data_IF_389765085060
#
_entry.id   IF_389765085060
#
_cell.length_a   1.000
_cell.length_b   1.000
_cell.length_c   1.000
_cell.angle_alpha   90.00
_cell.angle_beta   90.00
_cell.angle_gamma   90.00
#
_symmetry.space_group_name_H-M   'P 1'
#
loop_
_entity.id
_entity.type
_entity.pdbx_description
1 polymer ?
#
# COMPACT_ATOMS: atom_id res chain seq x y z
N UNK A 1 -3.08 -10.86 18.92
CA UNK A 1 -3.90 -10.99 20.08
C UNK A 1 -5.28 -11.80 19.87
N UNK A 2 -5.52 -12.18 18.64
CA UNK A 2 -6.61 -13.71 18.64
C UNK A 2 -5.43 -14.67 19.39
N UNK A 3 -4.57 -15.06 18.98
CA UNK A 3 -3.37 -16.52 19.32
C UNK A 3 -3.23 -16.00 20.85
N UNK A 4 -2.22 -15.16 20.77
CA UNK A 4 -1.74 -14.54 22.15
C UNK A 4 -2.48 -14.60 23.52
N UNK A 5 -4.00 -14.66 22.97
CA UNK A 5 -4.63 -14.09 24.16
C UNK A 5 -6.01 -15.50 24.12
N UNK A 6 -5.86 -16.68 23.33
CA UNK A 6 -6.58 -17.68 23.28
C UNK A 6 -8.14 -17.49 22.47
N UNK A 7 -8.22 -16.86 22.02
CA UNK A 7 -9.75 -16.24 21.58
C UNK A 7 -10.10 -17.64 21.01
N UNK A 8 -11.61 -18.05 21.24
CA UNK A 8 -11.76 -19.50 20.53
C UNK A 8 -13.02 -18.81 19.17
N UNK A 9 -11.98 -18.26 17.73
CA UNK A 9 -12.28 -17.03 17.01
C UNK A 9 -11.44 -17.61 15.69
N UNK A 10 -11.64 -17.43 14.62
CA UNK A 10 -10.65 -17.89 13.13
C UNK A 10 -10.72 -15.79 12.83
N UNK A 11 -9.86 -15.58 12.47
CA UNK A 11 -9.22 -14.37 11.38
C UNK A 11 -9.30 -14.57 10.17
N UNK A 12 -10.44 -14.08 9.37
CA UNK A 12 -10.67 -14.16 7.86
C UNK A 12 -10.10 -12.59 7.57
N UNK A 13 -8.73 -12.81 6.95
CA UNK A 13 -8.14 -11.59 6.33
C UNK A 13 -9.10 -11.41 4.65
N UNK A 14 -9.78 -10.35 4.22
CA UNK A 14 -10.64 -10.31 2.96
C UNK A 14 -9.89 -9.13 2.01
N UNK A 15 -9.66 -9.62 0.95
CA UNK A 15 -9.42 -8.85 0.25
C UNK A 15 -9.83 -7.17 0.13
N UNK A 16 -8.65 -6.15 -0.35
CA UNK A 16 -9.58 -4.93 0.30
C UNK A 16 -10.70 -4.79 -1.06
N UNK A 17 -11.72 -4.24 -0.99
CA UNK A 17 -12.65 -3.41 -1.88
C UNK A 17 -12.52 -1.95 -2.26
N UNK A 18 -12.63 -2.01 -3.45
CA UNK A 18 -11.99 -0.66 -4.26
C UNK A 18 -13.29 0.46 -5.14
N UNK A 19 -13.01 1.38 -4.99
CA UNK A 19 -14.03 1.98 -5.83
C UNK A 19 -14.07 1.62 -7.23
N UNK A 20 -14.83 2.05 -8.31
CA UNK A 20 -14.49 2.10 -9.68
C UNK A 20 -13.20 3.06 -10.61
N UNK A 21 -12.93 3.29 -9.67
CA UNK A 21 -11.33 4.23 -9.94
C UNK A 21 -10.40 3.24 -9.69
N UNK A 22 -10.52 2.38 -8.89
CA UNK A 22 -9.71 1.78 -8.10
C UNK A 22 -8.88 1.76 -6.93
N UNK A 23 -9.47 3.26 -6.22
CA UNK A 23 -9.07 3.66 -4.73
C UNK A 23 -9.93 2.41 -3.92
N UNK A 24 -8.79 2.20 -2.82
CA UNK A 24 -9.13 1.53 -1.61
C UNK A 24 -10.44 2.10 -0.98
N UNK A 25 -11.67 1.23 -0.77
CA UNK A 25 -12.45 1.95 0.10
C UNK A 25 -12.14 2.17 1.37
N UNK A 26 -12.71 3.40 1.60
CA UNK A 26 -12.43 4.07 3.02
C UNK A 26 -13.36 5.07 3.59
N UNK A 27 -14.11 5.44 4.92
CA UNK A 27 -14.99 5.84 5.05
C UNK A 27 -14.23 7.79 4.79
N UNK A 28 -12.64 7.42 4.95
CA UNK A 28 -12.39 8.84 4.94
C UNK A 28 -12.21 9.19 3.66
N UNK A 29 -12.50 8.65 2.27
CA UNK A 29 -12.48 9.56 0.94
C UNK A 29 -13.67 10.70 0.93
N UNK A 30 -14.29 10.68 1.60
CA UNK A 30 -15.37 11.71 1.72
C UNK A 30 -15.23 12.84 2.23
N UNK A 31 -13.60 12.90 2.69
CA UNK A 31 -12.50 14.10 3.14
C UNK A 31 -11.98 14.51 1.85
N UNK A 32 -11.74 14.08 0.65
CA UNK A 32 -10.97 14.24 -0.67
C UNK A 32 -11.60 15.81 -1.01
N UNK A 33 -11.08 16.44 -1.98
CA UNK A 33 -11.61 17.49 -3.02
C UNK A 33 -11.96 16.30 -3.66
N UNK A 34 -12.41 17.24 -4.73
CA UNK A 34 -12.76 16.26 -6.26
C UNK A 34 -11.47 16.33 -6.69
N UNK A 35 -10.23 17.20 -7.00
CA UNK A 35 -9.56 17.00 -7.40
C UNK A 35 -8.49 15.73 -6.26
N UNK A 36 -8.57 16.26 -5.49
CA UNK A 36 -7.48 15.18 -4.59
C UNK A 36 -8.46 13.55 -5.15
N UNK A 37 -9.33 13.51 -5.06
CA UNK A 37 -10.14 11.87 -5.86
C UNK A 37 -9.72 11.45 -6.68
N UNK A 38 -9.59 12.42 -7.79
CA UNK A 38 -8.82 12.44 -9.33
C UNK A 38 -7.64 11.88 -9.15
N UNK A 39 -6.88 12.30 -8.16
CA UNK A 39 -5.20 11.75 -7.96
C UNK A 39 -5.16 10.58 -6.97
N UNK A 40 -5.57 10.26 -6.08
CA UNK A 40 -6.12 9.54 -5.13
C UNK A 40 -5.72 7.98 -5.63
N UNK A 41 -6.41 7.66 -7.16
CA UNK A 41 -5.83 6.48 -7.80
C UNK A 41 -4.73 6.12 -8.05
N UNK A 42 -3.87 7.29 -7.58
CA UNK A 42 -2.06 6.67 -8.09
C UNK A 42 -1.41 6.11 -6.90
N UNK A 43 -2.33 6.00 -5.64
CA UNK A 43 -1.69 5.15 -4.47
C UNK A 43 -1.46 3.62 -5.38
N UNK A 44 -2.64 3.24 -5.97
CA UNK A 44 -2.81 2.17 -5.89
C UNK A 44 -2.00 1.68 -7.22
N UNK A 45 -2.37 2.50 -8.46
CA UNK A 45 -0.96 2.38 -9.47
C UNK A 45 0.13 1.97 -9.18
N UNK A 46 0.81 3.05 -8.20
CA UNK A 46 2.12 2.84 -7.95
C UNK A 46 2.54 1.26 -7.12
N UNK A 47 1.47 1.18 -6.60
CA UNK A 47 1.80 -0.12 -5.64
C UNK A 47 1.66 -1.43 -7.00
N UNK A 48 0.74 -1.78 -7.35
CA UNK A 48 0.55 -2.57 -8.59
C UNK A 48 1.57 -2.80 -9.45
N UNK A 49 2.09 -1.24 -9.93
CA UNK A 49 3.37 -1.09 -11.13
C UNK A 49 4.46 -1.74 -9.64
N UNK A 50 4.68 -1.11 -8.86
CA UNK A 50 5.82 -1.90 -8.46
C UNK A 50 5.70 -3.32 -7.54
N UNK A 51 4.50 -3.96 -7.31
CA UNK A 51 4.08 -5.29 -7.55
C UNK A 51 4.37 -5.82 -8.81
N UNK A 52 4.11 -5.69 -9.88
CA UNK A 52 4.65 -6.19 -11.64
C UNK A 52 6.38 -6.23 -11.63
N UNK A 53 7.06 -5.32 -10.88
CA UNK A 53 8.42 -5.03 -11.00
C UNK A 53 9.03 -6.63 -10.38
N UNK A 54 8.58 -7.00 -8.64
CA UNK A 54 8.67 -8.16 -8.15
C UNK A 54 8.55 -9.15 -8.23
N UNK A 55 6.95 -9.83 -8.86
CA UNK A 55 6.64 -10.32 -9.87
C UNK A 55 7.63 -10.66 -10.72
N UNK A 56 8.30 -10.07 -11.76
CA UNK A 56 9.39 -10.31 -13.05
C UNK A 56 10.62 -9.99 -12.24
N UNK A 57 10.89 -10.16 -11.24
CA UNK A 57 12.33 -10.75 -10.33
C UNK A 57 13.21 -9.44 -10.01
N UNK A 58 12.51 -8.45 -10.17
CA UNK A 58 13.00 -7.14 -9.39
C UNK A 58 13.79 -7.36 -7.91
N UNK A 59 14.93 -7.58 -7.37
CA UNK A 59 14.89 -7.62 -5.96
C UNK A 59 15.74 -6.19 -5.19
N UNK A 60 15.56 -5.52 -6.15
CA UNK A 60 15.93 -4.34 -5.59
C UNK A 60 15.12 -3.07 -4.97
N UNK A 61 15.37 -3.29 -3.37
CA UNK A 61 14.17 -2.59 -2.55
C UNK A 61 14.02 -0.90 -2.61
N UNK A 62 15.48 -0.39 -2.84
CA UNK A 62 15.77 1.15 -3.38
C UNK A 62 14.75 1.61 -4.51
N UNK A 63 15.13 0.79 -5.72
CA UNK A 63 14.17 0.95 -6.80
C UNK A 63 12.88 0.89 -6.90
N UNK A 64 12.39 -0.45 -6.00
CA UNK A 64 10.90 -0.36 -6.14
C UNK A 64 10.61 0.78 -5.26
N UNK A 65 10.91 1.17 -4.08
CA UNK A 65 10.35 2.32 -3.04
C UNK A 65 10.40 3.11 -4.30
N UNK A 66 11.64 3.76 -4.59
CA UNK A 66 11.68 4.87 -5.53
C UNK A 66 10.95 4.96 -6.47
N UNK A 67 10.19 3.71 -7.31
CA UNK A 67 9.24 4.04 -8.39
C UNK A 67 8.34 4.28 -7.70
N UNK A 68 7.57 3.61 -6.58
CA UNK A 68 6.05 4.05 -5.70
C UNK A 68 5.77 5.36 -5.79
N UNK A 69 7.67 6.38 -5.14
CA UNK A 69 7.52 7.31 -4.73
C UNK A 69 7.29 8.12 -6.08
N UNK A 70 7.87 8.04 -7.11
CA UNK A 70 7.74 8.98 -8.22
C UNK A 70 6.65 8.86 -8.81
N UNK A 71 5.36 7.82 -8.84
CA UNK A 71 4.05 7.87 -9.19
C UNK A 71 3.67 8.26 -8.62
N UNK A 72 3.71 8.38 -7.34
CA UNK A 72 2.59 9.50 -5.98
C UNK A 72 3.08 10.86 -6.31
N UNK A 73 4.45 11.05 -6.64
CA UNK A 73 4.61 12.43 -6.99
C UNK A 73 4.27 13.02 -7.90
N UNK A 74 3.42 12.18 -8.84
CA UNK A 74 2.30 13.03 -10.03
C UNK A 74 1.32 13.45 -9.48
N UNK A 75 0.98 13.57 -8.71
CA UNK A 75 -0.18 14.43 -7.48
C UNK A 75 0.78 15.52 -7.39
N UNK A 76 -0.52 16.61 -7.20
CA UNK A 76 0.33 17.88 -7.06
C UNK A 76 -0.37 18.48 -5.00
N UNK A 77 -0.93 17.16 -4.89
CA UNK A 77 -1.55 16.98 -3.10
C UNK A 77 -1.27 16.17 -2.68
N UNK A 78 -0.85 15.32 -3.20
CA UNK A 78 -0.22 13.94 -2.12
C UNK A 78 1.31 14.50 -1.98
N UNK A 79 1.20 14.01 -0.23
CA UNK A 79 1.97 13.75 0.19
C UNK A 79 2.61 12.67 0.80
N UNK A 80 3.74 12.06 0.42
CA UNK A 80 3.96 10.41 1.03
C UNK A 80 4.42 10.61 2.58
N UNK A 81 3.93 9.96 3.55
CA UNK A 81 4.02 10.12 4.88
C UNK A 81 5.03 8.64 5.23
N UNK A 82 4.86 7.52 4.67
CA UNK A 82 5.64 6.38 4.51
C UNK A 82 5.55 5.66 2.96
N UNK A 83 6.72 4.93 2.79
CA UNK A 83 6.36 3.76 1.47
C UNK A 83 7.29 2.51 2.45
N UNK A 84 6.82 1.62 2.61
CA UNK A 84 7.67 0.71 3.41
C UNK A 84 7.59 -0.57 2.61
N UNK A 85 8.49 -1.73 2.67
CA UNK A 85 8.64 -3.39 2.18
C UNK A 85 8.81 -4.04 3.39
N UNK A 86 8.02 -4.52 4.09
CA UNK A 86 8.29 -5.76 4.83
C UNK A 86 7.91 -6.84 4.95
N UNK A 87 8.20 -7.42 5.95
CA UNK A 87 7.56 -8.92 5.64
C UNK A 87 6.72 -9.46 6.01
N UNK A 88 5.64 -10.61 5.49
CA UNK A 88 4.56 -10.48 6.30
C UNK A 88 4.32 -11.99 6.64
N UNK A 89 3.38 -11.79 7.82
CA UNK A 89 2.71 -11.63 8.59
C UNK A 89 3.69 -10.11 10.07
N UNK A 90 5.08 -10.82 9.91
CA UNK A 90 5.93 -10.06 11.08
C UNK A 90 6.13 -8.46 10.95
N UNK A 91 6.25 -7.67 9.99
CA UNK A 91 6.04 -6.23 9.54
C UNK A 91 7.83 -6.15 10.21
N UNK A 92 8.38 -6.95 9.33
CA UNK A 92 10.01 -6.70 9.92
C UNK A 92 10.77 -6.35 8.95
N UNK A 93 11.64 -5.52 8.76
CA UNK A 93 12.45 -4.97 7.13
C UNK A 93 13.54 -6.48 7.01
N UNK A 94 13.19 -6.45 5.48
CA UNK A 94 14.05 -7.85 4.93
C UNK A 94 15.45 -7.51 4.30
N UNK A 95 16.00 -7.77 4.95
CA UNK A 95 17.48 -7.70 4.09
C UNK A 95 17.67 -8.48 2.58
N UNK A 96 16.62 -9.16 2.38
CA UNK A 96 16.41 -9.98 1.05
C UNK A 96 14.78 -9.97 0.86
N UNK A 97 14.49 -9.29 -0.35
CA UNK A 97 12.95 -9.69 -0.72
C UNK A 97 12.48 -11.35 -1.63
N UNK A 98 12.18 -11.83 -0.26
CA UNK A 98 11.47 -13.35 -0.37
C UNK A 98 10.45 -14.04 0.54
N UNK A 99 9.76 -14.35 0.04
CA UNK A 99 8.65 -15.13 0.63
C UNK A 99 7.35 -13.99 0.56
N UNK A 100 6.65 -14.20 1.71
CA UNK A 100 5.54 -13.57 1.42
C UNK A 100 5.72 -11.68 1.89
N UNK A 101 5.72 -11.09 1.34
CA UNK A 101 5.98 -9.47 1.46
C UNK A 101 4.76 -8.73 1.38
N UNK A 102 4.74 -7.41 2.25
CA UNK A 102 4.06 -6.60 2.43
C UNK A 102 4.78 -4.88 1.39
N UNK A 103 4.07 -4.39 0.84
CA UNK A 103 4.47 -3.09 0.28
C UNK A 103 3.18 -2.48 0.77
N UNK A 104 3.60 -1.42 1.84
CA UNK A 104 2.31 -0.39 2.33
C UNK A 104 2.69 1.18 2.42
N UNK A 105 1.84 1.79 1.86
CA UNK A 105 2.38 3.07 2.49
C UNK A 105 1.01 4.09 2.86
N UNK A 106 1.67 5.40 3.47
CA UNK A 106 0.59 5.97 3.43
C UNK A 106 0.78 7.79 2.96
N UNK A 107 -0.29 8.11 2.93
CA UNK A 107 -0.45 9.45 1.69
C UNK A 107 -0.85 10.40 2.65
N UNK A 108 -0.75 11.37 2.47
CA UNK A 108 -1.47 12.82 3.11
C UNK A 108 -2.40 13.42 2.03
N UNK A 109 -3.23 14.06 1.95
CA UNK A 109 -3.87 14.62 1.28
C UNK A 109 -4.21 15.92 2.09
N UNK A 110 -4.89 17.30 1.69
CA UNK A 110 -5.12 18.18 2.26
C UNK A 110 -5.92 17.63 4.02
N UNK A 111 -6.89 17.10 3.82
CA UNK A 111 -8.23 16.53 5.11
C UNK A 111 -8.04 15.49 5.52
N UNK A 112 -6.99 14.70 4.92
CA UNK A 112 -7.62 13.10 5.00
C UNK A 112 -5.67 12.55 4.82
N UNK A 113 -5.88 11.50 5.84
CA UNK A 113 -4.38 10.66 5.36
C UNK A 113 -4.95 9.02 4.94
N UNK A 114 -4.74 8.75 3.81
CA UNK A 114 -5.07 7.58 3.09
C UNK A 114 -3.90 6.55 3.12
N UNK A 115 -4.30 5.10 3.37
CA UNK A 115 -3.17 3.70 3.43
C UNK A 115 -3.91 3.38 2.19
N UNK A 116 -3.01 2.11 1.60
CA UNK A 116 -2.83 1.28 0.81
C UNK A 116 -1.92 0.32 0.82
N UNK A 117 -2.15 -1.01 0.64
CA UNK A 117 -1.06 -1.80 0.60
C UNK A 117 -1.34 -3.10 -0.61
N UNK A 118 -0.24 -3.57 -0.84
CA UNK A 118 -0.68 -5.22 -1.55
C UNK A 118 0.32 -5.95 -1.16
N UNK A 119 0.18 -6.93 -1.31
CA UNK A 119 0.72 -8.20 -0.54
C UNK A 119 1.29 -9.07 -1.55
N UNK A 120 2.70 -9.63 -1.79
CA UNK A 120 3.12 -10.07 -3.12
C UNK A 120 4.21 -11.87 -2.48
N UNK A 121 4.11 -12.98 -3.28
CA UNK A 121 4.70 -13.59 -2.73
C UNK A 121 5.59 -13.70 -3.47
N UNK A 122 7.20 -13.82 -2.89
CA UNK A 122 8.43 -13.84 -3.89
C UNK A 122 9.45 -14.80 -4.11
#
# INVERSE_FOLDING_TARGET
>A
MIENLNFPTVLRPIPTVREPEDLAKSSRNVNLSEQERQEAPLIYRALTEAKAMMEQGKRDQQAILAHVQSVIHQSQHAEIDYIELLSYPQLEALPTLKGQVILACAVKFERVRLIDNVLVDL
#
